data_IF_427066169524
#
_entry.id   IF_427066169524
#
_cell.length_a   1.000
_cell.length_b   1.000
_cell.length_c   1.000
_cell.angle_alpha   90.00
_cell.angle_beta   90.00
_cell.angle_gamma   90.00
#
_symmetry.space_group_name_H-M   'P 1'
#
loop_
_entity.id
_entity.type
_entity.pdbx_description
1 polymer ?
#
# COMPACT_ATOMS: atom_id res chain seq x y z
N UNK A 1 -17.08 8.70 19.91
CA UNK A 1 -16.14 8.42 19.08
C UNK A 1 -16.58 7.64 17.44
N UNK A 2 -16.40 8.33 16.36
CA UNK A 2 -16.79 7.36 15.38
C UNK A 2 -16.01 6.14 15.26
N UNK A 3 -15.90 4.96 15.14
CA UNK A 3 -15.24 3.65 15.56
C UNK A 3 -14.93 4.06 13.48
N UNK A 4 -13.61 3.01 13.57
CA UNK A 4 -12.76 3.12 12.36
C UNK A 4 -13.46 1.76 11.49
N UNK A 5 -14.34 2.09 10.51
CA UNK A 5 -14.57 0.82 10.10
C UNK A 5 -13.85 0.27 9.28
N UNK A 6 -13.21 0.57 7.98
CA UNK A 6 -12.23 0.66 7.12
C UNK A 6 -10.59 1.03 6.98
N UNK A 7 -9.56 0.09 7.23
CA UNK A 7 -8.32 1.40 7.36
C UNK A 7 -7.36 0.65 6.29
N UNK A 8 -7.06 1.71 5.29
CA UNK A 8 -5.92 1.13 4.67
C UNK A 8 -4.71 2.03 5.28
N UNK A 9 -3.39 0.99 4.99
CA UNK A 9 -2.00 0.63 6.11
C UNK A 9 -0.86 1.11 4.70
N UNK A 10 -0.53 2.01 4.76
CA UNK A 10 0.91 2.47 4.14
C UNK A 10 2.01 0.75 4.74
N UNK A 11 3.09 0.91 3.59
CA UNK A 11 3.84 -0.37 3.82
C UNK A 11 4.69 -0.60 4.43
N UNK A 12 5.15 -1.85 5.29
CA UNK A 12 6.05 -2.00 6.00
C UNK A 12 7.51 -3.09 5.62
N UNK A 13 8.60 -2.11 4.98
CA UNK A 13 10.01 -2.40 5.58
C UNK A 13 10.38 -3.24 6.28
N UNK A 14 10.42 -4.47 6.63
CA UNK A 14 11.11 -5.08 7.39
C UNK A 14 9.96 -5.76 8.32
N UNK A 15 10.71 -6.73 9.27
CA UNK A 15 9.98 -7.48 9.96
C UNK A 15 8.92 -6.72 10.81
N UNK A 16 7.52 -7.59 10.98
CA UNK A 16 6.24 -6.23 11.72
C UNK A 16 6.53 -6.28 13.27
N UNK A 17 7.44 -7.14 13.74
CA UNK A 17 7.85 -7.11 15.40
C UNK A 17 9.53 -5.98 15.37
N UNK A 18 9.98 -6.12 14.75
CA UNK A 18 11.73 -5.38 14.66
C UNK A 18 11.42 -3.61 14.43
N UNK A 19 10.46 -3.18 13.81
CA UNK A 19 10.14 -1.67 13.57
C UNK A 19 9.83 -1.32 15.05
N UNK A 20 8.98 -1.68 15.88
CA UNK A 20 8.35 -1.95 17.03
C UNK A 20 9.43 -2.08 18.08
N UNK A 21 10.30 -2.79 17.74
CA UNK A 21 11.37 -2.88 18.92
C UNK A 21 12.67 -1.89 18.96
N UNK A 22 13.10 -1.70 17.08
CA UNK A 22 13.59 -0.82 17.40
C UNK A 22 13.56 0.85 17.64
N UNK A 23 12.03 1.00 17.36
CA UNK A 23 11.30 2.37 18.18
C UNK A 23 11.46 2.26 19.34
N UNK A 24 11.44 1.57 19.99
CA UNK A 24 12.16 1.30 21.52
C UNK A 24 13.24 1.40 22.21
N UNK A 25 14.23 0.59 21.05
CA UNK A 25 15.69 0.83 21.27
C UNK A 25 16.38 2.04 20.74
N UNK A 26 16.05 2.45 20.57
CA UNK A 26 17.39 4.18 19.85
C UNK A 26 16.83 5.11 21.12
N UNK A 27 17.66 4.96 21.94
CA UNK A 27 17.56 5.83 23.45
C UNK A 27 18.41 7.01 22.85
N UNK A 28 18.75 7.51 21.42
CA UNK A 28 19.42 8.60 21.42
C UNK A 28 18.35 9.15 20.90
N UNK A 29 17.87 10.47 21.59
CA UNK A 29 16.57 11.52 21.15
C UNK A 29 17.23 12.27 20.64
N UNK A 30 18.75 12.96 19.62
CA UNK A 30 19.18 13.89 18.88
C UNK A 30 19.43 13.48 17.71
N UNK A 31 19.38 12.30 17.35
CA UNK A 31 19.51 11.88 15.38
C UNK A 31 17.93 11.24 15.20
N UNK A 32 17.01 11.46 15.95
CA UNK A 32 15.88 10.75 15.43
C UNK A 32 15.14 11.74 14.33
N UNK A 33 14.36 11.49 13.59
CA UNK A 33 13.25 11.66 12.12
C UNK A 33 12.89 12.16 12.96
N UNK A 34 12.12 14.19 12.87
CA UNK A 34 10.71 13.99 14.02
C UNK A 34 9.11 12.93 13.81
N UNK A 35 9.17 12.47 12.55
CA UNK A 35 7.98 11.08 12.65
C UNK A 35 8.39 10.40 13.46
N UNK A 36 9.37 9.73 14.05
CA UNK A 36 9.71 8.62 15.26
C UNK A 36 9.50 9.34 16.26
N UNK A 37 9.66 10.40 16.98
CA UNK A 37 9.40 11.27 17.95
C UNK A 37 7.80 11.38 18.58
N UNK A 38 7.03 11.43 17.12
CA UNK A 38 5.52 11.06 17.61
C UNK A 38 4.86 9.92 18.73
N UNK A 39 4.26 10.63 19.78
CA UNK A 39 3.73 9.73 20.62
C UNK A 39 2.38 9.00 19.90
N UNK A 40 1.36 8.70 18.87
CA UNK A 40 1.00 8.62 18.02
C UNK A 40 1.40 7.03 17.46
N UNK A 41 2.92 7.29 16.80
CA UNK A 41 3.81 6.27 16.29
C UNK A 41 4.69 5.21 16.91
N UNK A 42 4.93 5.97 18.29
CA UNK A 42 5.80 5.17 19.38
C UNK A 42 4.78 3.94 19.80
N UNK A 43 5.03 2.79 19.57
CA UNK A 43 4.45 1.77 20.57
C UNK A 43 3.49 1.09 20.30
N UNK A 44 3.03 1.17 18.81
CA UNK A 44 2.02 0.49 18.33
C UNK A 44 3.02 -1.04 17.47
N UNK A 45 1.84 -2.02 17.89
CA UNK A 45 2.15 -2.93 16.86
C UNK A 45 1.23 -3.20 16.38
N UNK A 46 1.88 -3.33 15.06
CA UNK A 46 1.34 -3.72 13.70
C UNK A 46 -0.36 -4.66 13.95
N UNK A 47 -0.36 -5.76 14.57
CA UNK A 47 -1.67 -6.14 15.45
C UNK A 47 -2.34 -5.39 15.95
N UNK A 48 -2.10 -4.19 16.85
CA UNK A 48 -2.67 -2.80 17.02
C UNK A 48 -3.71 -2.36 16.27
N UNK A 49 -2.74 -1.72 15.43
CA UNK A 49 -2.85 -0.69 14.41
C UNK A 49 -4.31 -1.98 13.85
N UNK A 50 -4.20 -2.84 13.25
CA UNK A 50 -5.13 -3.65 12.84
C UNK A 50 -6.29 -4.22 13.46
N UNK A 51 -6.08 -4.11 14.65
CA UNK A 51 -7.39 -4.38 15.25
C UNK A 51 -8.11 -3.35 15.77
N UNK A 52 -7.72 -2.27 15.78
CA UNK A 52 -8.21 -1.33 16.33
C UNK A 52 -9.12 -0.46 14.51
N UNK A 53 -9.54 -0.83 13.64
CA UNK A 53 -10.28 -1.28 13.07
C UNK A 53 -11.46 -2.87 12.72
N UNK A 54 -12.16 -2.44 11.78
CA UNK A 54 -13.50 -3.87 11.22
C UNK A 54 -12.83 -4.37 10.48
N UNK A 55 -11.96 -3.63 9.52
CA UNK A 55 -11.64 -4.29 7.92
C UNK A 55 -10.34 -3.29 8.35
N UNK A 56 -9.69 -4.03 7.51
CA UNK A 56 -7.47 -3.31 6.83
C UNK A 56 -7.09 -3.88 5.73
N UNK A 57 -6.50 -2.97 5.02
CA UNK A 57 -5.67 -3.63 3.89
C UNK A 57 -4.54 -2.96 3.88
N UNK A 58 -3.28 -3.50 3.41
CA UNK A 58 -2.02 -3.26 3.71
C UNK A 58 -1.92 -3.24 2.14
N UNK A 59 -1.29 -1.75 1.97
CA UNK A 59 -0.53 -1.44 0.50
C UNK A 59 0.42 -1.83 0.21
N UNK A 60 0.97 -3.42 0.34
CA UNK A 60 2.39 -3.39 -0.20
C UNK A 60 3.46 -3.82 1.16
N UNK A 61 4.21 -4.63 0.78
CA UNK A 61 5.28 -4.61 1.32
C UNK A 61 4.94 -5.30 2.94
N UNK A 62 4.27 -5.80 3.27
CA UNK A 62 3.61 -6.37 4.36
C UNK A 62 4.18 -6.76 5.25
N UNK A 63 5.38 -7.81 5.01
CA UNK A 63 6.57 -8.93 5.80
C UNK A 63 7.38 -9.80 4.87
N UNK A 64 8.46 -9.92 5.58
CA UNK A 64 9.36 -11.07 4.95
C UNK A 64 9.22 -12.22 6.04
N UNK A 65 8.15 -12.18 7.15
CA UNK A 65 7.95 -12.61 8.05
C UNK A 65 6.68 -12.75 8.28
N UNK A 66 5.58 -13.61 8.16
CA UNK A 66 4.29 -14.32 7.83
C UNK A 66 3.93 -14.13 9.19
N UNK A 67 4.54 -15.24 10.02
CA UNK A 67 4.13 -15.99 11.18
C UNK A 67 3.45 -14.93 12.32
N UNK A 68 2.92 -13.92 12.15
CA UNK A 68 2.20 -13.32 13.24
C UNK A 68 0.50 -13.10 12.71
N UNK A 69 0.32 -13.39 10.99
CA UNK A 69 -0.83 -13.03 10.03
C UNK A 69 -1.48 -14.92 10.51
N UNK A 70 -0.96 -15.81 11.37
CA UNK A 70 -1.34 -17.20 11.36
C UNK A 70 -2.88 -16.60 12.08
N UNK A 71 -2.48 -15.86 13.48
CA UNK A 71 -3.41 -15.24 14.01
C UNK A 71 -4.65 -14.58 13.90
N UNK A 72 -4.25 -13.56 12.78
CA UNK A 72 -5.41 -12.75 12.10
C UNK A 72 -5.91 -13.52 11.29
N UNK A 73 -7.57 -12.53 11.31
CA UNK A 73 -8.67 -13.05 10.14
C UNK A 73 -8.65 -12.52 9.28
N UNK A 74 -7.89 -13.44 7.74
CA UNK A 74 -7.69 -12.95 6.35
C UNK A 74 -8.72 -12.44 5.96
N UNK A 75 -9.94 -12.42 6.73
CA UNK A 75 -11.22 -12.02 5.96
C UNK A 75 -11.30 -10.49 6.61
N UNK A 76 -10.84 -10.26 7.74
CA UNK A 76 -11.07 -8.86 8.00
C UNK A 76 -9.31 -7.90 8.15
N UNK A 77 -8.24 -8.80 7.72
CA UNK A 77 -7.47 -7.87 7.33
C UNK A 77 -6.48 -8.59 6.06
N UNK A 78 -6.28 -7.77 5.07
CA UNK A 78 -6.04 -8.19 3.60
C UNK A 78 -4.81 -7.65 3.43
N UNK A 79 -3.79 -7.91 2.05
CA UNK A 79 -2.91 -7.18 1.59
C UNK A 79 -3.15 -7.06 0.58
N UNK A 80 -2.40 -6.49 -0.57
CA UNK A 80 -1.64 -6.49 -2.13
C UNK A 80 -0.17 -6.74 -1.63
N UNK A 81 0.60 -7.82 -2.59
CA UNK A 81 1.76 -7.65 -2.57
C UNK A 81 2.79 -6.50 -3.02
N UNK A 82 3.45 -6.10 -2.35
CA UNK A 82 4.92 -5.18 -2.67
C UNK A 82 5.73 -5.44 -3.26
N UNK A 83 7.11 -5.26 -3.80
CA UNK A 83 8.04 -5.44 -4.58
C UNK A 83 9.24 -6.20 -3.21
N UNK A 84 8.86 -6.45 -1.84
CA UNK A 84 9.10 -7.17 -0.98
C UNK A 84 8.52 -7.81 -0.51
N UNK A 85 7.22 -8.25 -0.63
CA UNK A 85 6.39 -10.00 -0.32
C UNK A 85 6.94 -10.99 -1.98
N UNK A 86 7.35 -11.82 -0.23
CA UNK A 86 7.83 -13.10 -1.18
C UNK A 86 6.52 -13.97 -1.93
N UNK A 87 6.08 -13.88 -3.59
CA UNK A 87 4.94 -13.89 -4.07
C UNK A 87 4.66 -16.05 -4.12
N UNK A 88 5.71 -16.35 -3.69
CA UNK A 88 5.51 -17.82 -3.20
C UNK A 88 5.43 -18.22 -1.97
N UNK A 89 5.17 -17.41 -1.23
CA UNK A 89 4.74 -18.07 0.21
C UNK A 89 3.99 -17.02 0.52
N UNK A 90 2.97 -16.03 0.18
CA UNK A 90 2.02 -15.24 0.33
C UNK A 90 0.84 -15.97 1.37
N UNK A 91 0.54 -15.46 2.77
CA UNK A 91 -0.82 -15.99 3.38
C UNK A 91 -2.30 -15.66 3.09
N UNK A 92 -3.25 -16.62 3.34
CA UNK A 92 -4.85 -16.33 2.85
C UNK A 92 -5.42 -14.66 2.64
N UNK A 93 -4.12 -13.58 3.43
CA UNK A 93 -3.97 -12.31 3.74
C UNK A 93 -4.04 -11.37 2.08
N UNK A 94 -3.33 -11.79 1.43
CA UNK A 94 -3.36 -11.70 -0.02
C UNK A 94 -4.60 -11.48 -0.76
N UNK A 95 -4.46 -10.83 -1.92
CA UNK A 95 -5.46 -10.23 -2.63
C UNK A 95 -5.64 -11.46 -4.26
N UNK A 96 -4.37 -11.45 -4.53
CA UNK A 96 -3.71 -11.79 -5.82
C UNK A 96 -2.99 -10.88 -6.32
N UNK A 97 -3.11 -10.93 -7.24
CA UNK A 97 -2.45 -10.03 -8.64
C UNK A 97 -2.50 -8.22 -8.79
N UNK A 98 -4.21 -9.28 -9.23
CA UNK A 98 -5.13 -7.85 -9.19
C UNK A 98 -6.30 -8.09 -9.11
N UNK A 99 -7.41 -6.90 -9.00
CA UNK A 99 -8.98 -7.23 -9.27
C UNK A 99 -10.03 -6.20 -8.48
N UNK A 100 -10.96 -6.64 -8.33
CA UNK A 100 -12.21 -6.02 -7.73
C UNK A 100 -12.17 -6.24 -6.19
N UNK A 101 -12.00 -5.80 -5.22
CA UNK A 101 -12.71 -5.67 -3.78
C UNK A 101 -13.33 -5.29 -3.30
N UNK A 102 -14.23 -5.74 -2.02
CA UNK A 102 -15.51 -4.56 -1.63
C UNK A 102 -15.21 -5.50 0.01
N UNK A 103 -15.53 -3.90 0.35
CA UNK A 103 -15.51 -3.86 2.06
C UNK A 103 -16.94 -3.51 2.52
N UNK A 104 -17.92 -4.46 3.04
CA UNK A 104 -19.43 -4.63 3.65
C UNK A 104 -19.50 -2.71 4.51
N UNK A 105 -20.10 -2.01 4.35
CA UNK A 105 -20.65 -0.99 4.95
C UNK A 105 -22.02 -1.70 5.45
N UNK A 106 -22.29 -0.44 6.29
CA UNK A 106 -23.58 -0.04 7.14
C UNK A 106 -25.00 -0.06 5.79
N UNK A 107 -24.84 0.84 4.42
CA UNK A 107 -25.52 0.66 3.64
C UNK A 107 -24.27 0.27 2.00
N UNK A 108 -24.76 -0.64 1.65
CA UNK A 108 -23.82 -1.43 0.59
C UNK A 108 -22.32 -2.02 0.95
N UNK A 109 -21.30 -1.08 0.30
CA UNK A 109 -20.20 -1.79 0.35
C UNK A 109 -19.30 -0.87 -0.65
N UNK A 110 -17.61 -0.75 -0.05
CA UNK A 110 -17.21 0.17 -0.36
C UNK A 110 -16.19 -1.03 -1.50
N UNK A 111 -16.05 -0.60 -2.79
CA UNK A 111 -15.77 -1.21 -3.82
C UNK A 111 -14.20 -0.70 -4.68
N UNK A 112 -13.72 -1.11 -4.80
CA UNK A 112 -12.20 -0.69 -5.20
C UNK A 112 -11.26 -1.62 -6.29
N UNK A 113 -10.47 -1.57 -7.16
CA UNK A 113 -9.51 -2.19 -7.83
C UNK A 113 -8.45 -2.22 -7.13
N UNK A 114 -7.49 -2.90 -7.13
CA UNK A 114 -6.53 -3.41 -7.13
C UNK A 114 -5.47 -4.17 -7.57
N UNK A 115 -3.94 -3.62 -7.44
CA UNK A 115 -3.24 -4.30 -8.37
C UNK A 115 -1.54 -4.20 -7.14
N UNK A 116 -0.53 -5.47 -7.53
CA UNK A 116 0.34 -5.26 -6.89
C UNK A 116 1.89 -4.54 -7.61
N UNK A 117 2.76 -4.94 -6.75
CA UNK A 117 3.93 -4.73 -7.65
C UNK A 117 4.40 -3.31 -7.44
N UNK A 118 5.72 -3.36 -7.68
CA UNK A 118 6.83 -2.56 -7.81
C UNK A 118 8.15 -2.76 -8.31
N UNK A 119 8.96 -1.73 -9.36
CA UNK A 119 10.51 -2.83 -9.09
C UNK A 119 10.85 -2.46 -8.10
N UNK A 120 12.09 -3.42 -7.80
CA UNK A 120 12.62 -3.16 -6.56
C UNK A 120 14.36 -2.52 -7.13
N UNK A 121 14.16 -1.37 -6.35
CA UNK A 121 15.47 -0.36 -6.56
C UNK A 121 16.94 -0.53 -7.11
N UNK A 122 16.80 -1.65 -5.48
CA UNK A 122 18.14 -1.94 -4.95
C UNK A 122 18.41 -3.97 -5.55
N UNK A 123 17.83 -3.95 -6.40
CA UNK A 123 17.98 -5.29 -7.28
C UNK A 123 19.50 -5.76 -7.27
N UNK A 124 19.99 -5.03 -8.05
CA UNK A 124 21.21 -4.88 -8.24
C UNK A 124 22.90 -5.49 -7.26
N UNK A 125 21.85 -5.18 -5.73
CA UNK A 125 22.50 -5.17 -4.75
C UNK A 125 21.85 -6.40 -3.84
N UNK A 126 20.86 -7.23 -4.56
CA UNK A 126 20.18 -8.34 -3.88
C UNK A 126 20.51 -9.47 -4.17
N UNK A 127 20.21 -10.92 -4.22
CA UNK A 127 19.79 -12.58 -4.43
C UNK A 127 18.76 -12.70 -4.80
N UNK A 128 18.69 -13.01 -6.34
CA UNK A 128 17.49 -13.42 -6.90
C UNK A 128 16.96 -15.09 -6.10
N UNK A 129 15.61 -14.91 -5.32
CA UNK A 129 15.09 -16.02 -4.86
C UNK A 129 15.37 -15.68 -3.36
N UNK A 130 16.25 -15.26 -2.76
CA UNK A 130 16.51 -14.64 -1.44
C UNK A 130 15.70 -13.61 -0.86
N UNK A 131 15.76 -12.64 -1.25
CA UNK A 131 15.71 -11.14 -0.87
C UNK A 131 15.11 -10.67 -2.24
N UNK A 132 15.22 -10.76 -3.14
CA UNK A 132 14.88 -10.39 -4.26
C UNK A 132 14.12 -11.20 -5.57
N UNK A 133 12.81 -10.88 -6.09
CA UNK A 133 11.96 -11.77 -7.10
C UNK A 133 12.01 -11.07 -8.41
N UNK A 134 12.14 -12.15 -9.39
CA UNK A 134 11.92 -11.71 -10.50
C UNK A 134 10.20 -11.41 -11.09
N UNK A 135 9.78 -11.76 -10.18
CA UNK A 135 8.22 -11.83 -10.68
C UNK A 135 7.69 -10.69 -9.40
N UNK A 136 8.01 -9.11 -8.81
CA UNK A 136 7.80 -8.61 -8.33
C UNK A 136 6.19 -7.62 -8.89
N UNK A 137 6.57 -7.32 -10.44
CA UNK A 137 5.91 -6.80 -11.42
C UNK A 137 5.18 -7.82 -11.97
N UNK A 138 3.72 -7.12 -11.99
CA UNK A 138 3.12 -8.16 -13.39
C UNK A 138 3.81 -8.31 -14.72
N UNK A 139 3.22 -9.38 -15.57
CA UNK A 139 3.80 -9.27 -16.87
C UNK A 139 3.09 -8.82 -17.72
N UNK A 140 3.31 -8.89 -18.99
CA UNK A 140 2.42 -8.03 -19.82
C UNK A 140 1.06 -8.84 -20.13
N UNK A 141 1.07 -10.42 -19.71
CA UNK A 141 -0.63 -10.72 -20.02
C UNK A 141 -1.31 -10.43 -19.14
N UNK A 142 -1.00 -10.60 -17.80
CA UNK A 142 -1.65 -10.19 -16.32
C UNK A 142 -1.82 -8.40 -16.70
N UNK A 143 -1.21 -7.94 -17.08
CA UNK A 143 -1.43 -6.15 -17.24
C UNK A 143 -2.09 -5.92 -18.05
N UNK A 144 -2.45 -6.69 -19.13
CA UNK A 144 -3.20 -6.93 -19.95
C UNK A 144 -4.75 -7.20 -19.88
N UNK A 145 -4.29 -8.43 -18.91
CA UNK A 145 -6.18 -8.67 -18.41
C UNK A 145 -6.73 -7.39 -17.16
N UNK A 146 -5.52 -7.11 -16.55
CA UNK A 146 -6.04 -6.42 -15.66
C UNK A 146 -6.31 -4.55 -16.22
N UNK A 147 -5.84 -4.56 -17.44
CA UNK A 147 -6.53 -3.17 -18.04
C UNK A 147 -8.24 -3.49 -18.36
N UNK A 148 -7.76 -4.72 -18.57
CA UNK A 148 -9.18 -5.12 -19.97
C UNK A 148 -10.37 -5.03 -18.57
N UNK A 149 -10.00 -5.67 -17.22
CA UNK A 149 -10.86 -5.68 -16.04
C UNK A 149 -11.55 -4.40 -15.56
N UNK A 150 -10.24 -3.34 -15.15
CA UNK A 150 -10.68 -1.92 -14.86
C UNK A 150 -11.29 -1.24 -16.29
N UNK A 151 -11.12 -0.77 -17.51
CA UNK A 151 -11.73 -1.15 -18.16
C UNK A 151 -13.41 -0.93 -18.36
N UNK A 152 -13.87 -2.21 -18.12
CA UNK A 152 -15.11 -3.01 -17.64
C UNK A 152 -15.76 -2.28 -16.20
N UNK A 153 -14.96 -2.12 -15.33
CA UNK A 153 -15.67 -1.67 -14.17
C UNK A 153 -15.22 -0.11 -13.52
N UNK A 154 -14.41 0.45 -14.44
CA UNK A 154 -14.31 1.95 -13.66
C UNK A 154 -14.36 2.41 -12.46
N UNK A 155 -13.62 1.50 -11.37
CA UNK A 155 -13.66 1.74 -10.30
C UNK A 155 -13.43 3.53 -9.91
N UNK A 156 -14.20 4.20 -8.56
CA UNK A 156 -14.12 5.59 -7.79
C UNK A 156 -12.94 5.42 -6.93
N UNK A 157 -12.32 4.01 -7.05
CA UNK A 157 -11.38 3.93 -6.01
C UNK A 157 -10.22 3.21 -6.23
N UNK A 158 -9.28 3.29 -6.61
CA UNK A 158 -7.95 2.84 -6.72
C UNK A 158 -6.89 2.56 -5.55
N UNK A 159 -6.20 0.89 -5.46
CA UNK A 159 -5.13 0.76 -4.07
C UNK A 159 -4.03 -0.07 -4.61
N UNK A 160 -3.20 0.52 -5.23
CA UNK A 160 -1.95 0.32 -5.72
C UNK A 160 -0.52 0.11 -4.93
N UNK A 161 0.59 -0.95 -5.10
CA UNK A 161 1.63 -0.60 -4.23
C UNK A 161 2.11 0.36 -4.66
N UNK A 162 2.66 0.97 -6.07
CA UNK A 162 3.49 1.91 -6.52
C UNK A 162 2.16 2.98 -7.42
N UNK A 163 3.37 3.86 -7.99
CA UNK A 163 2.38 4.80 -8.67
C UNK A 163 2.14 4.99 -10.21
N UNK A 164 1.60 5.80 -10.73
CA UNK A 164 1.73 6.07 -12.33
C UNK A 164 2.93 6.67 -12.54
N UNK A 165 3.48 6.45 -14.10
CA UNK A 165 4.77 6.86 -14.39
C UNK A 165 5.23 8.67 -13.90
N UNK A 166 3.77 9.10 -14.49
CA UNK A 166 3.86 10.51 -14.39
C UNK A 166 3.96 11.36 -13.03
N UNK A 167 3.38 10.34 -11.60
CA UNK A 167 3.64 10.91 -9.96
C UNK A 167 5.24 10.23 -10.11
N UNK A 168 5.95 9.61 -10.41
CA UNK A 168 7.35 9.46 -10.03
C UNK A 168 8.18 10.03 -9.72
N UNK A 169 8.20 11.47 -10.68
CA UNK A 169 9.36 12.36 -10.63
C UNK A 169 8.87 13.19 -9.21
N UNK A 170 7.25 13.62 -8.76
CA UNK A 170 6.69 14.48 -8.26
C UNK A 170 7.12 13.70 -6.79
N UNK A 171 7.03 12.47 -6.55
CA UNK A 171 7.36 11.77 -5.08
C UNK A 171 8.80 11.56 -5.09
N UNK A 172 9.37 11.00 -5.79
CA UNK A 172 10.57 10.36 -5.56
C UNK A 172 11.65 11.11 -5.09
N UNK A 173 12.21 10.43 -4.41
CA UNK A 173 13.30 11.52 -3.40
C UNK A 173 14.60 11.20 -4.41
N UNK A 174 14.60 10.34 -5.25
CA UNK A 174 16.01 9.95 -5.57
C UNK A 174 15.96 10.98 -6.87
N UNK A 175 17.34 11.08 -8.02
CA UNK A 175 17.44 12.15 -8.65
C UNK A 175 16.94 11.56 -10.03
N UNK A 176 16.09 12.18 -10.57
CA UNK A 176 15.74 12.40 -11.96
C UNK A 176 15.72 11.42 -13.25
N UNK A 177 16.20 10.10 -12.97
CA UNK A 177 16.93 9.31 -14.29
C UNK A 177 17.19 8.01 -14.26
N UNK A 178 16.00 7.46 -13.21
CA UNK A 178 15.78 6.21 -13.33
C UNK A 178 14.20 5.77 -14.12
N UNK A 179 14.36 4.99 -15.31
CA UNK A 179 13.84 4.41 -15.91
C UNK A 179 12.42 4.24 -15.51
N UNK A 180 11.42 4.30 -15.76
CA UNK A 180 9.94 3.89 -15.23
C UNK A 180 10.11 2.59 -15.34
N UNK A 181 9.54 1.54 -14.14
CA UNK A 181 9.30 0.40 -13.80
C UNK A 181 8.07 -0.36 -15.07
N UNK A 182 8.10 -1.25 -15.34
CA UNK A 182 6.57 -2.25 -15.75
C UNK A 182 5.83 -1.69 -14.71
N UNK A 183 5.59 -1.72 -13.95
CA UNK A 183 4.36 -1.17 -13.09
C UNK A 183 3.97 0.27 -13.28
N UNK A 184 5.02 0.77 -13.10
CA UNK A 184 4.71 2.27 -13.45
C UNK A 184 3.92 2.83 -14.90
N UNK A 185 4.53 1.91 -15.86
CA UNK A 185 3.66 2.18 -17.00
C UNK A 185 2.19 1.88 -16.93
N UNK A 186 2.06 0.35 -16.36
CA UNK A 186 1.02 -0.20 -16.67
C UNK A 186 -0.16 0.48 -14.97
N UNK A 187 0.32 1.06 -14.46
CA UNK A 187 -0.81 2.16 -13.55
C UNK A 187 -0.88 3.52 -14.56
N UNK A 188 -0.48 3.72 -15.14
CA UNK A 188 -0.07 5.06 -16.00
C UNK A 188 -1.32 4.74 -17.21
N UNK A 189 -1.11 3.51 -17.61
CA UNK A 189 -2.05 2.50 -19.13
C UNK A 189 -3.88 2.82 -18.25
N UNK A 190 -3.65 2.26 -16.71
CA UNK A 190 -4.93 2.10 -16.19
C UNK A 190 -5.45 3.62 -15.99
N UNK A 191 -4.60 4.41 -15.33
CA UNK A 191 -5.05 5.89 -15.12
C UNK A 191 -5.32 7.15 -16.57
N UNK A 192 -5.12 6.48 -17.80
CA UNK A 192 -5.22 7.03 -19.32
C UNK A 192 -6.48 6.56 -18.93
N UNK A 193 -6.58 5.29 -19.34
CA UNK A 193 -8.01 4.54 -19.28
C UNK A 193 -9.01 5.25 -18.55
N UNK A 194 -8.88 5.51 -17.42
CA UNK A 194 -10.28 5.76 -16.60
C UNK A 194 -9.46 6.26 -15.17
N UNK A 195 -9.92 8.15 -14.97
CA UNK A 195 -9.32 8.66 -13.98
C UNK A 195 -10.05 8.45 -12.49
N UNK A 196 -9.94 7.59 -11.56
CA UNK A 196 -11.00 7.39 -10.63
C UNK A 196 -10.80 8.59 -9.58
N UNK A 197 -12.12 8.83 -8.92
CA UNK A 197 -11.58 9.93 -7.71
C UNK A 197 -10.70 9.64 -6.39
N UNK A 198 -10.46 8.58 -6.54
CA UNK A 198 -9.34 8.21 -5.37
C UNK A 198 -8.45 7.00 -5.91
N UNK A 199 -6.98 7.41 -5.43
CA UNK A 199 -6.05 6.08 -5.98
C UNK A 199 -4.64 6.54 -4.48
N UNK A 200 -4.80 5.21 -4.01
CA UNK A 200 -4.20 5.46 -2.77
C UNK A 200 -3.18 4.12 -3.48
N UNK A 201 -1.65 4.54 -2.95
CA UNK A 201 -0.67 3.65 -3.01
C UNK A 201 0.23 3.88 -2.01
N UNK A 202 2.02 3.16 -1.92
CA UNK A 202 2.44 3.13 -1.06
C UNK A 202 4.16 2.95 -1.49
N UNK A 203 5.26 2.14 -1.35
CA UNK A 203 6.06 2.09 -2.08
C UNK A 203 7.04 3.59 -1.96
N UNK A 204 6.78 4.80 -1.90
CA UNK A 204 8.14 5.70 -1.63
C UNK A 204 7.81 5.60 -0.38
N UNK A 205 7.43 5.69 1.04
CA UNK A 205 7.62 5.85 2.38
C UNK A 205 7.33 6.75 2.75
N UNK A 206 6.05 7.98 2.38
CA UNK A 206 6.06 8.88 2.30
C UNK A 206 4.38 9.61 2.37
N UNK A 207 3.94 10.19 3.28
CA UNK A 207 3.14 10.94 3.39
C UNK A 207 2.54 11.78 1.81
N UNK A 208 1.95 12.10 1.23
CA UNK A 208 1.88 12.67 -0.16
C UNK A 208 0.43 13.07 -0.90
N UNK A 209 0.08 13.88 -1.03
CA UNK A 209 -0.87 14.13 -1.52
C UNK A 209 -0.81 14.69 -3.19
N UNK A 210 -1.51 14.18 -4.47
CA UNK A 210 -2.00 15.31 -5.31
C UNK A 210 -3.00 15.38 -5.46
N UNK A 211 -3.74 16.46 -5.94
CA UNK A 211 -5.08 16.48 -6.67
C UNK A 211 -4.75 17.05 -8.28
N UNK A 212 -5.62 15.75 -9.20
CA UNK A 212 -4.86 15.76 -10.37
C UNK A 212 -5.86 16.86 -10.89
N UNK A 213 -5.88 17.47 -12.45
CA UNK A 213 -6.21 18.16 -13.12
C UNK A 213 -7.63 17.21 -13.73
N UNK A 214 -7.81 16.37 -14.04
CA UNK A 214 -8.68 14.89 -14.18
C UNK A 214 -9.59 14.72 -12.77
N UNK A 215 -9.25 15.72 -11.52
CA UNK A 215 -10.55 14.76 -10.50
C UNK A 215 -9.66 13.89 -9.74
N UNK A 216 -8.45 13.11 -9.98
CA UNK A 216 -8.47 12.07 -8.54
C UNK A 216 -7.30 12.71 -8.06
N UNK A 217 -7.63 11.94 -6.91
CA UNK A 217 -6.75 13.02 -5.60
C UNK A 217 -5.73 10.78 -5.24
N UNK A 218 -4.77 11.78 -5.37
CA UNK A 218 -3.67 10.76 -5.45
C UNK A 218 -2.96 10.75 -4.37
N UNK A 219 -3.08 9.93 -3.26
CA UNK A 219 -2.39 9.63 -1.98
C UNK A 219 -1.82 8.54 -1.98
N UNK A 220 -0.33 8.92 -1.12
CA UNK A 220 1.02 7.71 -0.74
C UNK A 220 0.47 8.05 0.78
N UNK A 221 0.51 6.71 1.13
CA UNK A 221 0.67 6.44 2.40
C UNK A 221 1.95 5.91 3.11
N UNK A 222 2.85 6.47 3.81
CA UNK A 222 4.22 6.66 4.80
C UNK A 222 3.67 5.03 5.31
N UNK A 223 5.41 4.42 5.62
CA UNK A 223 5.34 3.09 6.35
C UNK A 223 4.45 3.85 7.68
N UNK A 224 3.39 2.88 8.29
CA UNK A 224 2.36 2.46 8.85
C UNK A 224 1.93 3.50 9.03
N UNK A 225 1.74 4.69 8.37
CA UNK A 225 0.80 5.59 8.28
C UNK A 225 -0.93 4.77 7.73
N UNK A 226 -1.91 5.15 8.04
CA UNK A 226 -3.25 4.87 7.14
C UNK A 226 -4.13 5.99 6.97
N UNK A 227 -4.95 5.64 6.33
CA UNK A 227 -6.65 6.50 5.83
C UNK A 227 -7.85 5.52 6.33
N UNK A 228 -8.35 6.04 7.19
CA UNK A 228 -9.61 5.33 7.82
C UNK A 228 -10.93 6.36 7.30
N UNK A 229 -11.71 5.10 6.84
CA UNK A 229 -13.17 5.30 6.47
C UNK A 229 -14.30 4.92 8.10
N UNK A 230 -15.21 5.39 8.10
CA UNK A 230 -16.23 5.06 8.65
C UNK A 230 -17.56 3.57 8.02
N UNK A 231 -18.14 3.40 8.57
CA UNK A 231 -19.22 2.24 8.12
C UNK A 231 -20.03 3.30 7.27
N UNK A 232 -20.16 3.67 7.07
CA UNK A 232 -21.00 4.73 5.58
C UNK A 232 -20.01 4.71 4.93
N UNK A 233 -18.51 4.66 4.40
CA UNK A 233 -17.49 5.20 3.47
C UNK A 233 -16.88 6.03 3.15
N UNK A 234 -17.32 7.19 4.52
CA UNK A 234 -16.74 8.30 4.69
C UNK A 234 -15.09 8.20 5.22
N UNK A 235 -14.44 9.14 4.73
CA UNK A 235 -12.70 9.29 5.25
C UNK A 235 -13.63 10.45 6.59
N UNK A 236 -12.44 9.55 7.94
CA UNK A 236 -12.96 10.11 9.27
C UNK A 236 -11.59 10.40 9.33
N UNK A 237 -10.29 10.53 9.02
CA UNK A 237 -9.42 10.91 9.04
C UNK A 237 -7.80 10.53 8.20
N UNK A 238 -7.28 11.68 7.53
CA UNK A 238 -5.67 11.88 7.16
C UNK A 238 -5.30 13.16 7.09
N UNK A 239 -4.44 13.55 7.87
CA UNK A 239 -3.83 14.41 8.21
C UNK A 239 -2.21 14.31 7.53
N UNK A 240 -1.97 14.95 6.25
CA UNK A 240 -0.90 14.43 5.50
C UNK A 240 -0.01 15.71 6.51
N UNK A 241 0.78 14.87 7.70
CA UNK A 241 1.23 15.66 8.66
C UNK A 241 2.75 16.86 7.73
#
# INVERSE_FOLDING_TARGET
MTSVHFRLIGDVHGRMQERVRRADRDKDRRTMPAIWRDPRVRGRSYLKLISDANYSLQVGDLSLDYTDMQHVDPKKHRAIAGNHDHLGRLPPHFLGDYGMHSIPLAEGELRFFFARGAESIDKASRVEGLNWWHDEELNAEQASQALHLYDQQRPNMVVTHDCPAELVQSIATLPHRLPWSATNRFLQDLFDLHAPQWWFFGHHHKNWVFQHPRGTRFICLASLAHFDFDENGRSISWKPE
#
